data_IF_673355260038
#
_entry.id   IF_673355260038
#
_cell.length_a   1.000
_cell.length_b   1.000
_cell.length_c   1.000
_cell.angle_alpha   90.00
_cell.angle_beta   90.00
_cell.angle_gamma   90.00
#
_symmetry.space_group_name_H-M   'P 1'
#
loop_
_entity.id
_entity.type
_entity.pdbx_description
1 polymer ?
#
# COMPACT_ATOMS: atom_id res chain seq x y z
N UNK A 1 -23.40 -21.45 5.35
CA UNK A 1 -23.55 -20.94 6.31
C UNK A 1 -22.00 -20.15 5.80
N UNK A 2 -21.89 -19.00 5.99
CA UNK A 2 -20.95 -18.16 5.35
C UNK A 2 -19.52 -18.65 5.66
N UNK A 3 -18.28 -18.44 4.35
CA UNK A 3 -16.97 -18.94 4.70
C UNK A 3 -16.17 -17.37 4.55
N UNK A 4 -16.27 -16.79 5.81
CA UNK A 4 -15.65 -15.74 5.67
C UNK A 4 -14.45 -15.83 5.55
N UNK A 5 -13.78 -15.33 3.82
CA UNK A 5 -13.01 -15.36 3.40
C UNK A 5 -12.13 -14.53 4.45
N UNK A 6 -10.93 -15.25 5.14
CA UNK A 6 -10.23 -14.60 6.09
C UNK A 6 -9.26 -13.93 4.67
N UNK A 7 -9.26 -12.70 4.75
CA UNK A 7 -8.30 -11.59 3.59
C UNK A 7 -7.40 -11.74 4.78
N UNK A 8 -6.23 -12.67 3.88
CA UNK A 8 -4.78 -13.03 4.75
C UNK A 8 -4.26 -11.98 4.29
N UNK A 9 -3.76 -10.50 5.47
CA UNK A 9 -2.91 -9.51 5.23
C UNK A 9 -1.70 -10.20 5.23
N UNK A 10 -1.01 -10.27 4.09
CA UNK A 10 0.80 -10.54 4.34
C UNK A 10 1.33 -9.90 4.49
N UNK A 11 2.52 -9.75 6.35
CA UNK A 11 3.21 -8.85 6.43
C UNK A 11 4.60 -8.81 5.18
N UNK A 12 4.76 -7.74 4.66
CA UNK A 12 5.83 -7.78 3.73
C UNK A 12 6.71 -6.63 4.06
N UNK A 13 8.16 -6.85 4.44
CA UNK A 13 9.59 -5.88 5.20
C UNK A 13 10.03 -5.75 3.95
N UNK A 14 9.75 -4.48 3.54
CA UNK A 14 11.17 -3.66 2.60
C UNK A 14 11.90 -2.54 3.51
N UNK A 15 13.15 -2.62 2.57
CA UNK A 15 14.23 -1.13 3.23
C UNK A 15 13.91 -0.53 1.87
N UNK A 16 13.64 1.08 2.52
CA UNK A 16 13.55 1.86 1.15
C UNK A 16 14.31 2.96 1.19
N UNK A 17 15.18 3.26 0.39
CA UNK A 17 16.03 4.58 0.01
C UNK A 17 15.31 5.66 -0.23
N UNK A 18 15.10 6.85 0.42
CA UNK A 18 14.40 8.03 0.11
C UNK A 18 14.92 9.15 0.16
N UNK A 19 15.09 10.48 -0.56
CA UNK A 19 15.34 11.30 -0.17
C UNK A 19 15.26 12.13 1.11
N UNK A 20 15.77 12.98 1.79
CA UNK A 20 15.12 13.33 2.97
C UNK A 20 13.80 14.21 2.98
N UNK A 21 13.58 15.23 2.18
CA UNK A 21 12.80 16.33 2.31
C UNK A 21 11.52 14.87 1.65
N UNK A 22 11.93 14.08 1.30
CA UNK A 22 10.38 13.00 1.16
C UNK A 22 10.13 12.22 2.21
N UNK A 23 10.84 12.11 2.81
CA UNK A 23 10.47 11.77 4.27
C UNK A 23 10.22 12.57 5.04
N UNK A 24 10.75 13.58 5.35
CA UNK A 24 10.23 14.87 6.04
C UNK A 24 8.60 15.16 5.38
N UNK A 25 8.38 14.71 4.61
CA UNK A 25 6.79 15.52 3.75
C UNK A 25 6.18 14.23 4.20
N UNK A 26 6.36 13.00 4.14
CA UNK A 26 6.09 11.63 4.09
C UNK A 26 5.39 11.43 5.66
N UNK A 27 6.35 12.06 6.60
CA UNK A 27 6.20 12.02 8.40
C UNK A 27 5.03 12.55 8.55
N UNK A 28 5.10 14.40 7.94
CA UNK A 28 4.10 15.18 7.87
C UNK A 28 2.66 14.83 7.68
N UNK A 29 2.43 14.11 6.35
CA UNK A 29 1.38 13.38 5.99
C UNK A 29 0.54 12.55 6.84
N UNK A 30 1.53 11.33 7.24
CA UNK A 30 1.11 10.83 8.11
C UNK A 30 0.47 11.26 9.58
N UNK A 31 1.42 12.70 10.31
CA UNK A 31 0.90 12.89 11.64
C UNK A 31 -0.65 13.33 11.33
N UNK A 32 -0.58 14.41 10.03
CA UNK A 32 -2.09 14.63 9.58
C UNK A 32 -3.15 14.16 9.36
N UNK A 33 -3.04 12.60 8.94
CA UNK A 33 -3.51 11.52 8.76
C UNK A 33 -4.05 10.95 10.31
N UNK A 34 -3.77 10.98 11.40
CA UNK A 34 -2.95 10.61 12.69
C UNK A 34 -2.62 8.70 12.65
N UNK A 35 -1.79 8.43 11.54
CA UNK A 35 -1.51 7.43 11.06
C UNK A 35 -0.38 7.25 11.39
N UNK A 36 0.39 6.10 11.69
CA UNK A 36 2.38 5.91 11.68
C UNK A 36 2.92 5.75 10.52
N UNK A 37 3.79 6.59 10.17
CA UNK A 37 4.33 5.99 8.69
C UNK A 37 4.41 5.13 7.75
N UNK A 38 4.54 3.74 8.41
CA UNK A 38 4.72 2.64 7.87
C UNK A 38 2.78 2.33 7.40
N UNK A 39 2.37 2.65 8.00
CA UNK A 39 0.78 2.36 7.43
C UNK A 39 0.15 3.50 6.18
N UNK A 40 1.10 4.92 6.68
CA UNK A 40 1.18 5.52 5.55
C UNK A 40 1.41 4.98 4.15
N UNK A 41 2.48 4.41 4.43
CA UNK A 41 3.51 3.97 3.69
C UNK A 41 2.75 3.04 2.67
N UNK A 42 2.25 2.14 3.30
CA UNK A 42 1.02 0.98 2.74
C UNK A 42 -0.12 1.47 1.78
N UNK A 43 -0.67 2.43 2.42
CA UNK A 43 -2.16 3.38 2.01
C UNK A 43 -1.61 3.59 0.70
N UNK A 44 -0.47 4.49 0.35
CA UNK A 44 0.34 5.18 -0.74
C UNK A 44 0.77 4.12 -1.80
N UNK A 45 1.00 2.69 -1.09
CA UNK A 45 1.44 1.80 -2.26
C UNK A 45 -0.06 1.08 -2.81
N UNK A 46 -0.52 0.56 -1.79
CA UNK A 46 -2.02 0.03 -2.15
C UNK A 46 -2.76 1.44 -3.29
N UNK A 47 -2.47 2.45 -3.33
CA UNK A 47 -3.45 3.55 -3.86
C UNK A 47 -2.58 3.48 -5.40
N UNK A 48 -1.20 3.11 -5.38
CA UNK A 48 -0.72 3.81 -6.39
C UNK A 48 -0.70 1.69 -7.45
N UNK A 49 -0.99 1.32 -6.56
CA UNK A 49 -0.98 -0.43 -7.79
C UNK A 49 -2.50 -0.48 -8.12
N UNK A 50 -3.44 -0.09 -7.06
CA UNK A 50 -4.53 0.34 -7.23
C UNK A 50 -4.84 1.22 -8.83
N UNK A 51 -4.15 2.55 -8.91
CA UNK A 51 -4.25 3.21 -9.91
C UNK A 51 -3.61 2.75 -11.21
N UNK A 52 -2.08 2.13 -10.95
CA UNK A 52 -1.48 1.35 -11.97
C UNK A 52 -2.40 0.22 -12.88
N UNK A 53 -3.25 -0.56 -12.15
CA UNK A 53 -4.29 -1.71 -12.39
C UNK A 53 -4.77 -0.86 -13.12
N UNK A 54 -6.15 -0.07 -12.91
CA UNK A 54 -6.89 0.96 -13.32
C UNK A 54 -6.31 1.54 -14.92
N UNK A 55 -4.62 2.00 -14.90
CA UNK A 55 -4.21 2.20 -16.17
C UNK A 55 -4.06 1.19 -16.87
N UNK A 56 -4.02 0.06 -17.01
CA UNK A 56 -3.68 -1.32 -17.71
C UNK A 56 -1.93 -1.74 -17.54
N UNK A 57 -1.35 -0.87 -16.45
CA UNK A 57 0.02 -0.46 -16.62
C UNK A 57 0.66 -1.72 -16.08
N UNK A 58 -0.28 -2.45 -15.11
CA UNK A 58 -0.22 -4.03 -14.42
C UNK A 58 -1.34 -4.39 -14.40
N UNK A 59 -0.99 -5.97 -14.88
CA UNK A 59 -2.05 -7.13 -14.56
C UNK A 59 -2.66 -7.28 -13.54
N UNK A 60 -3.96 -7.08 -13.13
CA UNK A 60 -4.71 -7.61 -11.89
C UNK A 60 -4.61 -8.78 -11.26
N UNK A 61 -3.28 -9.05 -10.65
CA UNK A 61 -2.77 -10.33 -10.23
C UNK A 61 -3.55 -10.63 -9.17
N UNK A 62 -4.95 -9.75 -8.43
CA UNK A 62 -5.61 -10.39 -7.50
C UNK A 62 -7.24 -11.21 -8.58
N UNK A 63 -6.94 -11.20 -9.57
CA UNK A 63 -7.66 -12.43 -10.48
C UNK A 63 -7.50 -14.26 -10.95
N UNK A 64 -5.93 -14.00 -10.04
CA UNK A 64 -5.59 -15.26 -10.70
C UNK A 64 -4.82 -16.35 -9.83
N UNK A 65 -5.95 -16.35 -8.60
CA UNK A 65 -5.95 -17.88 -8.46
C UNK A 65 -7.48 -18.32 -8.63
N UNK A 66 -7.24 -19.07 -9.44
CA UNK A 66 -8.79 -20.00 -9.84
C UNK A 66 -8.10 -21.38 -9.95
#
# INVERSE_FOLDING_TARGET
MSELSNDEMSKVTITAFIEEDLKEGLKALADVERRSMSQMVAVLIERAVIDAAKQGLISDSASKDK
#
